data_IF_212218692867
#
_entry.id   IF_212218692867
#
_cell.length_a   1.000
_cell.length_b   1.000
_cell.length_c   1.000
_cell.angle_alpha   90.00
_cell.angle_beta   90.00
_cell.angle_gamma   90.00
#
_symmetry.space_group_name_H-M   'P 1'
#
loop_
_entity.id
_entity.type
_entity.pdbx_description
1 polymer ?
#
# COMPACT_ATOMS: atom_id res chain seq x y z
N UNK A 1 1.32 -1.01 31.28
CA UNK A 1 -0.11 0.07 30.12
C UNK A 1 0.80 1.49 29.51
N UNK A 2 2.02 1.70 29.37
CA UNK A 2 2.89 2.50 28.83
C UNK A 2 2.84 3.10 27.72
N UNK A 3 2.58 1.66 26.59
CA UNK A 3 2.79 1.67 24.87
C UNK A 3 1.88 1.94 24.57
N UNK A 4 0.76 1.46 25.03
CA UNK A 4 -0.23 1.66 23.97
C UNK A 4 -1.04 2.83 23.36
N UNK A 5 -0.65 3.69 23.86
CA UNK A 5 -1.08 5.24 23.29
C UNK A 5 0.31 5.66 22.20
N UNK A 6 1.17 4.82 22.76
CA UNK A 6 2.51 5.21 21.86
C UNK A 6 2.41 4.89 20.24
N UNK A 7 1.74 3.56 20.43
CA UNK A 7 1.65 2.46 19.18
C UNK A 7 0.52 3.05 18.81
N UNK A 8 -0.42 3.62 18.85
CA UNK A 8 -1.44 4.18 18.38
C UNK A 8 -1.48 5.47 17.89
N UNK A 9 -0.43 6.62 18.22
CA UNK A 9 0.20 7.29 17.24
C UNK A 9 0.96 7.01 16.27
N UNK A 10 1.97 5.68 16.64
CA UNK A 10 2.77 5.52 15.36
C UNK A 10 2.35 4.60 14.55
N UNK A 11 0.40 3.93 14.47
CA UNK A 11 0.11 2.92 14.08
C UNK A 11 -0.34 4.24 12.29
N UNK A 12 -0.36 5.33 11.96
CA UNK A 12 -0.35 5.47 10.63
C UNK A 12 0.86 5.48 10.36
N UNK A 13 2.27 5.99 10.37
CA UNK A 13 3.08 5.84 10.18
C UNK A 13 3.74 4.45 9.83
N UNK A 14 3.33 3.96 10.55
CA UNK A 14 3.28 2.38 10.83
C UNK A 14 2.90 1.63 9.18
N UNK A 15 1.73 1.68 9.20
CA UNK A 15 0.52 1.21 8.08
C UNK A 15 1.07 1.77 6.74
N UNK A 16 1.52 3.60 6.57
CA UNK A 16 2.01 3.86 5.67
C UNK A 16 3.85 3.59 5.20
N UNK A 17 4.58 2.60 6.48
CA UNK A 17 5.85 2.04 6.29
C UNK A 17 6.97 3.45 6.54
N UNK A 18 6.59 4.53 6.99
CA UNK A 18 7.30 5.73 6.73
C UNK A 18 8.11 5.54 8.20
N UNK A 19 8.26 4.33 8.86
CA UNK A 19 8.27 4.02 9.79
C UNK A 19 9.99 3.42 9.92
N UNK A 20 11.06 3.99 10.44
CA UNK A 20 12.48 3.52 10.35
C UNK A 20 12.52 1.64 10.90
N UNK A 21 12.97 0.41 10.52
CA UNK A 21 13.49 -0.57 10.57
C UNK A 21 13.16 -0.51 12.63
N UNK A 22 13.62 0.12 12.90
CA UNK A 22 14.06 0.08 14.46
C UNK A 22 12.65 -0.26 14.96
N UNK A 23 12.08 0.90 14.96
CA UNK A 23 10.36 1.47 15.29
C UNK A 23 9.63 0.47 14.29
N UNK A 24 9.73 -0.47 13.42
CA UNK A 24 8.68 -1.28 12.98
C UNK A 24 8.77 -2.23 14.35
N UNK A 25 9.93 -2.75 14.70
CA UNK A 25 10.38 -4.11 15.49
C UNK A 25 9.59 -4.03 16.58
N UNK A 26 9.43 -2.19 17.31
CA UNK A 26 9.13 -2.32 18.69
C UNK A 26 7.52 -2.23 18.44
N UNK A 27 7.02 -1.47 17.63
CA UNK A 27 5.59 -1.84 16.77
C UNK A 27 4.99 -3.24 16.89
N UNK A 28 6.03 -3.69 15.43
CA UNK A 28 5.58 -5.23 15.93
C UNK A 28 5.41 -6.16 17.23
N UNK A 29 6.63 -5.77 17.84
CA UNK A 29 6.40 -6.62 19.10
C UNK A 29 5.09 -6.22 20.28
N UNK A 30 4.98 -4.72 20.30
CA UNK A 30 3.79 -4.21 21.12
C UNK A 30 2.15 -4.93 20.56
N UNK A 31 2.00 -5.26 19.23
CA UNK A 31 0.39 -5.80 18.25
C UNK A 31 0.79 -7.24 19.06
N UNK A 32 1.77 -7.75 18.52
CA UNK A 32 1.94 -9.38 19.07
C UNK A 32 1.33 -9.49 20.48
N UNK A 33 1.74 -8.73 21.40
CA UNK A 33 1.16 -8.93 23.09
C UNK A 33 0.12 -7.65 23.19
N UNK A 34 -0.52 -7.05 22.48
CA UNK A 34 -1.75 -6.20 23.09
C UNK A 34 -2.75 -6.38 21.63
N UNK A 35 -4.10 -6.85 22.66
CA UNK A 35 -5.22 -7.07 21.59
C UNK A 35 -6.02 -6.02 21.09
N UNK A 36 -6.17 -4.92 22.18
CA UNK A 36 -6.28 -3.94 21.69
C UNK A 36 -5.95 -2.96 20.61
N UNK A 37 -4.52 -2.93 20.72
CA UNK A 37 -3.55 -2.41 19.59
C UNK A 37 -3.86 -3.02 18.57
N UNK A 38 -3.96 -4.14 18.50
CA UNK A 38 -3.75 -5.59 17.24
C UNK A 38 -5.36 -4.94 16.77
N UNK A 39 -6.32 -5.13 17.52
CA UNK A 39 -7.67 -4.65 16.71
C UNK A 39 -7.61 -3.03 16.01
N UNK A 40 -7.37 -2.24 16.33
CA UNK A 40 -7.20 -0.63 15.80
C UNK A 40 -6.20 -0.83 14.64
N UNK A 41 -5.11 -1.33 14.71
CA UNK A 41 -4.60 -1.60 13.79
C UNK A 41 -5.20 -2.48 12.09
N UNK A 42 -5.99 -3.64 12.46
CA UNK A 42 -6.59 -4.38 11.54
C UNK A 42 -8.12 -3.01 11.19
N UNK A 43 -8.80 -3.01 12.31
CA UNK A 43 -9.33 -1.48 11.64
C UNK A 43 -9.16 -0.23 10.78
N UNK A 44 -7.73 -0.13 11.01
CA UNK A 44 -7.19 0.94 9.96
C UNK A 44 -6.81 0.12 8.68
N UNK A 45 -6.24 -0.99 8.55
CA UNK A 45 -6.09 -1.65 7.27
C UNK A 45 -7.37 -2.01 6.95
N UNK A 46 -8.30 -2.23 7.17
CA UNK A 46 -10.16 -2.39 6.90
C UNK A 46 -10.50 -0.87 5.85
N UNK A 47 -9.95 0.12 6.89
CA UNK A 47 -10.63 1.41 6.79
C UNK A 47 -9.49 1.94 5.04
N UNK A 48 -8.20 1.92 5.12
CA UNK A 48 -7.56 1.99 3.95
C UNK A 48 -7.96 0.87 2.26
N UNK A 49 -8.44 -0.71 3.03
CA UNK A 49 -9.07 -0.90 2.20
C UNK A 49 -10.48 -0.39 1.19
N UNK A 50 -11.21 0.17 2.40
CA UNK A 50 -12.28 0.51 1.77
C UNK A 50 -11.97 1.60 1.02
N UNK A 51 -11.33 2.86 1.84
CA UNK A 51 -11.25 3.45 0.97
C UNK A 51 -10.66 3.44 -0.58
N UNK A 52 -9.72 2.73 -0.72
CA UNK A 52 -8.83 2.09 -1.96
C UNK A 52 -9.93 1.41 -2.92
N UNK A 53 -10.89 0.90 -2.04
CA UNK A 53 -12.44 0.70 -3.31
C UNK A 53 -13.08 1.46 -3.80
N UNK A 54 -13.01 2.58 -2.82
CA UNK A 54 -14.04 3.85 -3.27
C UNK A 54 -13.58 4.63 -4.51
N UNK A 55 -12.01 4.69 -4.23
CA UNK A 55 -10.94 5.66 -5.06
C UNK A 55 -10.68 4.83 -5.97
N UNK A 56 -10.47 3.64 -6.42
CA UNK A 56 -10.33 3.15 -7.73
C UNK A 56 -11.52 3.60 -9.17
N UNK A 57 -11.67 4.69 -9.08
CA UNK A 57 -12.41 4.82 -10.28
C UNK A 57 -11.23 6.18 -11.44
N UNK A 58 -10.59 6.16 -10.59
CA UNK A 58 -9.66 7.16 -11.71
C UNK A 58 -9.83 6.09 -13.24
N UNK A 59 -9.87 6.49 -14.18
CA UNK A 59 -9.88 6.13 -15.28
C UNK A 59 -8.05 6.61 -15.34
N UNK A 60 -7.54 5.64 -15.43
CA UNK A 60 -5.53 5.68 -16.01
C UNK A 60 -6.04 6.53 -16.94
N UNK A 61 -4.60 7.55 -17.20
CA UNK A 61 -4.90 8.23 -18.46
C UNK A 61 -4.44 7.28 -19.86
N UNK A 62 -5.34 7.63 -21.15
CA UNK A 62 -4.67 6.69 -22.42
C UNK A 62 -3.68 6.76 -22.66
N UNK A 63 -3.00 5.04 -23.05
CA UNK A 63 -1.54 5.18 -23.30
C UNK A 63 -0.25 5.55 -21.70
N UNK A 64 -0.39 5.52 -20.46
CA UNK A 64 0.37 5.39 -19.34
C UNK A 64 0.61 3.86 -19.64
N UNK A 65 -0.34 3.08 -19.41
CA UNK A 65 0.05 1.66 -19.75
C UNK A 65 1.26 1.37 -20.78
N UNK A 66 0.67 2.02 -22.20
CA UNK A 66 1.24 1.23 -23.09
C UNK A 66 3.17 2.22 -23.19
N UNK A 67 3.23 3.04 -22.34
CA UNK A 67 4.40 4.12 -21.97
C UNK A 67 5.42 3.15 -20.17
N UNK A 68 4.66 2.44 -19.50
CA UNK A 68 5.31 1.72 -18.60
C UNK A 68 5.81 0.25 -19.76
N UNK A 69 4.77 -0.27 -20.62
CA UNK A 69 5.01 -1.42 -20.84
C UNK A 69 6.59 -1.22 -22.07
N UNK A 70 6.14 0.01 -22.65
CA UNK A 70 7.83 0.72 -23.44
C UNK A 70 8.67 0.61 -22.28
N UNK A 71 8.57 0.75 -21.64
CA UNK A 71 9.71 1.29 -20.49
C UNK A 71 10.14 0.15 -19.99
N UNK A 72 9.27 -1.06 -19.19
CA UNK A 72 9.92 -1.65 -18.86
C UNK A 72 10.03 -3.03 -19.65
N UNK A 73 9.44 -3.38 -20.60
CA UNK A 73 9.41 -4.21 -22.01
C UNK A 73 8.44 -5.59 -21.16
N UNK A 74 7.64 -5.81 -20.70
CA UNK A 74 6.64 -6.35 -19.97
C UNK A 74 5.22 -6.01 -20.91
N UNK A 75 4.83 -6.81 -21.24
CA UNK A 75 3.14 -7.06 -21.14
C UNK A 75 1.94 -7.20 -20.05
N UNK A 76 1.54 -5.76 -20.01
CA UNK A 76 0.52 -5.49 -18.62
C UNK A 76 -0.96 -5.75 -19.11
N UNK A 77 -1.00 -5.41 -20.28
CA UNK A 77 -2.36 -5.37 -20.91
C UNK A 77 -2.81 -7.01 -21.36
N UNK A 78 -1.85 -8.13 -21.76
CA UNK A 78 -1.67 -9.23 -22.37
C UNK A 78 -2.10 -9.46 -23.46
N UNK A 79 -2.09 -8.03 -24.47
CA UNK A 79 -3.06 -7.86 -26.04
C UNK A 79 -1.46 -8.80 -26.88
N UNK A 80 -0.03 -9.35 -26.31
CA UNK A 80 1.03 -9.94 -27.07
C UNK A 80 2.03 -8.64 -27.57
N UNK A 81 1.58 -7.37 -27.75
CA UNK A 81 2.58 -6.55 -28.30
C UNK A 81 2.65 -5.63 -26.60
N UNK A 82 4.10 -5.14 -26.89
CA UNK A 82 5.31 -4.19 -25.71
C UNK A 82 4.74 -3.22 -26.71
N UNK A 83 4.45 -1.85 -25.84
CA UNK A 83 4.33 -0.85 -26.34
C UNK A 83 4.07 -0.15 -27.45
N UNK A 84 4.08 0.72 -28.24
CA UNK A 84 3.00 1.47 -29.05
C UNK A 84 3.48 0.50 -30.60
N UNK A 85 2.45 -0.02 -30.98
CA UNK A 85 2.21 -0.39 -32.49
C UNK A 85 2.93 0.19 -33.84
N UNK A 86 2.97 2.15 -33.12
CA UNK A 86 3.57 2.98 -34.33
C UNK A 86 5.04 3.07 -34.22
N UNK A 87 5.43 2.89 -33.08
CA UNK A 87 7.03 2.12 -32.82
C UNK A 87 7.46 1.14 -33.65
N UNK A 88 6.55 0.65 -34.17
CA UNK A 88 7.79 -0.59 -35.17
C UNK A 88 8.02 -0.25 -36.82
#
# INVERSE_FOLDING_TARGET
>A
MANCKETLNELEPYIDGELSTDAKEHIHGHLDGCVDCQQAFEFHLELKAAIRRKVNNDELPSGLLMRLESCLKEDFDGDGNVGNPSDR
#
